data_IF_061226192034
#
_entry.id   IF_061226192034
#
_cell.length_a   1.000
_cell.length_b   1.000
_cell.length_c   1.000
_cell.angle_alpha   90.00
_cell.angle_beta   90.00
_cell.angle_gamma   90.00
#
_symmetry.space_group_name_H-M   'P 1'
#
loop_
_entity.id
_entity.type
_entity.pdbx_description
1 polymer ?
#
# COMPACT_ATOMS: atom_id res chain seq x y z
N UNK A 1 -12.35 -1.28 -17.08
CA UNK A 1 -11.26 -1.15 -16.30
C UNK A 1 -11.84 -1.77 -15.00
N UNK A 2 -10.80 -2.60 -14.16
CA UNK A 2 -11.28 -2.92 -12.81
C UNK A 2 -12.00 -1.63 -12.35
N UNK A 3 -11.72 -0.69 -11.98
CA UNK A 3 -12.12 0.34 -11.54
C UNK A 3 -13.33 0.76 -11.81
N UNK A 4 -13.83 0.64 -12.95
CA UNK A 4 -15.30 1.04 -13.70
C UNK A 4 -16.02 0.39 -12.98
N UNK A 5 -15.40 -1.18 -12.59
CA UNK A 5 -16.20 -2.12 -12.28
C UNK A 5 -16.94 -2.42 -10.82
N UNK A 6 -15.60 -1.82 -9.88
CA UNK A 6 -16.20 -1.13 -8.59
C UNK A 6 -16.56 -0.04 -8.37
N UNK A 7 -16.64 0.59 -9.45
CA UNK A 7 -17.18 1.74 -9.32
C UNK A 7 -18.89 1.40 -9.23
N UNK A 8 -19.42 0.67 -10.46
CA UNK A 8 -20.51 0.29 -10.83
C UNK A 8 -21.22 -1.00 -9.53
N UNK A 9 -20.42 -1.28 -8.57
CA UNK A 9 -20.89 -2.02 -7.43
C UNK A 9 -21.17 -1.30 -6.55
N UNK A 10 -20.75 0.03 -6.09
CA UNK A 10 -20.86 0.97 -5.51
C UNK A 10 -21.97 1.70 -5.58
N UNK A 11 -22.47 1.85 -7.18
CA UNK A 11 -23.16 2.88 -7.52
C UNK A 11 -24.82 1.90 -7.41
N UNK A 12 -24.99 0.66 -7.34
CA UNK A 12 -25.74 0.06 -7.00
C UNK A 12 -26.29 -0.44 -5.63
N UNK A 13 -25.45 0.47 -4.97
CA UNK A 13 -25.68 0.23 -2.94
C UNK A 13 -24.63 -1.03 -2.56
N UNK A 14 -23.59 -1.89 -3.41
CA UNK A 14 -22.64 -2.66 -3.00
C UNK A 14 -21.55 -2.56 -2.35
N UNK A 15 -20.81 -3.26 -2.05
CA UNK A 15 -19.76 -2.72 -0.54
C UNK A 15 -18.83 -3.87 -1.19
N UNK A 16 -17.40 -2.61 -1.61
CA UNK A 16 -16.24 -3.19 -1.93
C UNK A 16 -15.39 -3.29 -0.65
N UNK A 17 -14.50 -4.59 -0.77
CA UNK A 17 -13.26 -4.08 -0.06
C UNK A 17 -11.90 -4.46 -0.80
N UNK A 18 -11.08 -3.65 -0.52
CA UNK A 18 -9.79 -3.23 -0.92
C UNK A 18 -8.55 -2.98 0.05
N UNK A 19 -7.34 -3.93 -0.40
CA UNK A 19 -6.12 -3.88 0.13
C UNK A 19 -5.50 -2.35 -0.37
N UNK A 20 -5.20 -1.83 0.43
CA UNK A 20 -5.52 -0.11 -0.23
C UNK A 20 -3.95 0.56 0.61
N UNK A 21 -3.09 -0.42 1.82
CA UNK A 21 -2.40 0.31 2.49
C UNK A 21 -0.74 0.40 1.56
N UNK A 22 -0.90 -0.12 0.49
CA UNK A 22 0.40 -0.13 -0.35
C UNK A 22 0.02 0.33 -1.63
N UNK A 23 0.73 1.00 -2.69
CA UNK A 23 0.88 1.11 -4.01
C UNK A 23 1.86 -0.05 -4.72
N UNK A 24 1.68 -0.57 -5.61
CA UNK A 24 2.39 -1.35 -6.24
C UNK A 24 2.41 -1.15 -7.74
N UNK A 25 1.91 0.19 -8.13
CA UNK A 25 1.97 0.85 -9.20
C UNK A 25 2.80 1.95 -9.77
N UNK A 26 3.31 2.28 -8.49
CA UNK A 26 4.09 3.42 -8.79
C UNK A 26 3.21 4.48 -8.84
N UNK A 27 1.75 4.78 -9.21
CA UNK A 27 0.82 5.90 -9.47
C UNK A 27 -0.09 6.21 -8.06
N UNK A 28 0.38 5.89 -6.97
CA UNK A 28 0.40 5.80 -5.55
C UNK A 28 -0.19 7.44 -5.55
N UNK A 29 -0.69 7.27 -4.16
CA UNK A 29 -0.28 9.04 -3.00
C UNK A 29 0.29 8.80 -2.17
N UNK A 30 1.53 10.21 -2.40
CA UNK A 30 2.59 9.62 -0.94
C UNK A 30 1.79 10.36 -0.30
N UNK A 31 2.04 9.63 1.10
CA UNK A 31 1.45 9.93 2.41
C UNK A 31 2.60 9.88 3.49
N UNK A 32 2.25 10.98 4.65
CA UNK A 32 3.06 10.37 5.92
C UNK A 32 2.44 9.29 5.97
N UNK A 33 3.27 8.32 6.70
CA UNK A 33 2.68 6.58 7.54
C UNK A 33 3.96 6.25 8.71
N UNK A 34 3.72 6.45 9.60
CA UNK A 34 4.11 6.76 11.15
C UNK A 34 5.67 7.22 10.75
N UNK A 35 5.53 7.95 10.40
CA UNK A 35 6.58 9.62 10.57
C UNK A 35 7.73 9.28 9.11
N UNK A 36 7.33 8.79 8.01
CA UNK A 36 8.06 8.20 6.89
C UNK A 36 7.29 8.51 5.53
N UNK A 37 8.00 8.67 4.39
CA UNK A 37 7.17 8.77 2.90
C UNK A 37 6.72 7.29 3.06
N UNK A 38 5.62 7.35 2.35
CA UNK A 38 5.25 5.97 1.43
C UNK A 38 3.82 6.09 0.45
N UNK A 39 4.05 5.30 -0.08
CA UNK A 39 3.01 5.60 -1.56
C UNK A 39 1.79 4.52 -0.92
N UNK A 40 0.92 5.05 -1.13
CA UNK A 40 -0.43 4.07 -0.94
C UNK A 40 -1.18 4.82 -2.00
N UNK A 41 -2.23 3.39 -2.19
CA UNK A 41 -3.37 2.96 -3.68
C UNK A 41 -4.32 4.28 -3.72
N UNK A 42 -4.43 4.99 -4.66
CA UNK A 42 -5.64 6.29 -4.80
C UNK A 42 -7.08 5.73 -4.99
N UNK A 43 -7.00 4.58 -5.21
CA UNK A 43 -8.34 3.91 -5.58
C UNK A 43 -9.38 3.88 -4.84
N UNK A 44 -9.05 3.39 -3.42
CA UNK A 44 -10.23 4.08 -2.81
C UNK A 44 -10.94 5.45 -2.33
N UNK A 45 -10.04 6.39 -2.88
CA UNK A 45 -10.09 7.59 -2.40
C UNK A 45 -11.10 8.57 -3.59
N UNK A 46 -10.52 7.81 -4.62
CA UNK A 46 -11.32 8.03 -5.92
C UNK A 46 -12.55 7.39 -5.84
N UNK A 47 -12.37 6.29 -5.88
CA UNK A 47 -14.22 5.65 -5.56
C UNK A 47 -15.01 6.23 -4.70
N UNK A 48 -14.49 6.83 -3.45
CA UNK A 48 -15.39 7.28 -2.35
C UNK A 48 -15.85 8.59 -3.22
N UNK A 49 -15.20 9.45 -3.67
CA UNK A 49 -15.35 10.82 -4.30
C UNK A 49 -16.43 10.95 -5.36
N UNK A 50 -15.98 9.97 -6.51
CA UNK A 50 -16.97 10.22 -7.53
C UNK A 50 -18.13 8.60 -7.14
N UNK A 51 -18.44 8.23 -6.60
CA UNK A 51 -19.78 7.49 -6.03
C UNK A 51 -20.33 8.07 -4.72
N UNK A 52 -19.78 8.84 -4.02
CA UNK A 52 -20.47 9.34 -2.97
C UNK A 52 -20.27 8.20 -1.91
N UNK A 53 -19.97 7.15 -1.52
CA UNK A 53 -20.01 5.78 -0.81
C UNK A 53 -18.95 6.03 0.44
N UNK A 54 -19.55 5.72 1.35
CA UNK A 54 -18.82 5.75 2.29
C UNK A 54 -17.51 4.80 2.41
N UNK A 55 -16.59 5.98 3.38
CA UNK A 55 -15.12 5.37 3.25
C UNK A 55 -15.06 4.59 4.56
N UNK A 56 -14.38 3.53 5.17
CA UNK A 56 -13.97 3.13 6.16
C UNK A 56 -12.82 2.53 5.91
N UNK A 57 -11.42 2.50 7.11
CA UNK A 57 -10.67 1.79 7.66
C UNK A 57 -10.73 0.22 8.39
N UNK A 58 -10.55 -0.77 7.83
CA UNK A 58 -10.77 -2.49 8.36
C UNK A 58 -9.78 -2.47 8.79
N UNK A 59 -9.29 -2.89 10.22
CA UNK A 59 -8.27 -3.77 11.21
C UNK A 59 -9.09 -5.38 11.32
N UNK A 60 -8.14 -6.48 11.11
CA UNK A 60 -8.09 -7.70 11.28
C UNK A 60 -7.03 -8.33 11.98
N UNK A 61 -7.23 -8.71 13.07
CA UNK A 61 -5.85 -9.45 14.20
C UNK A 61 -6.35 -10.68 14.41
N UNK A 62 -5.81 -11.74 15.30
CA UNK A 62 -5.87 -12.64 15.93
C UNK A 62 -6.06 -12.38 17.21
N UNK A 63 -6.96 -13.40 17.53
CA UNK A 63 -7.57 -12.94 19.25
C UNK A 63 -7.60 -14.55 19.72
N UNK A 64 -6.98 -14.84 20.33
CA UNK A 64 -6.71 -16.51 20.77
C UNK A 64 -6.51 -17.40 19.92
N UNK A 65 -8.08 -18.36 19.66
CA UNK A 65 -8.00 -19.16 18.43
C UNK A 65 -8.85 -18.56 17.56
N UNK A 66 -9.43 -17.12 17.51
CA UNK A 66 -10.14 -16.59 16.55
C UNK A 66 -9.85 -15.23 15.99
N UNK A 67 -10.50 -14.38 15.68
CA UNK A 67 -10.25 -12.76 15.37
C UNK A 67 -10.91 -12.11 15.84
N UNK A 68 -9.97 -11.14 16.27
CA UNK A 68 -10.88 -9.45 15.70
C UNK A 68 -10.61 -8.88 14.34
N UNK A 69 -12.24 -8.27 14.37
CA UNK A 69 -12.26 -6.83 13.89
C UNK A 69 -12.74 -6.08 14.02
N UNK A 70 -12.11 -4.73 13.71
CA UNK A 70 -12.78 -3.13 13.57
C UNK A 70 -12.90 -2.65 12.54
N UNK A 71 -13.96 -1.56 12.33
CA UNK A 71 -14.30 -0.97 11.34
C UNK A 71 -14.37 0.92 11.72
N UNK A 72 -13.95 1.28 11.29
CA UNK A 72 -13.41 2.61 11.97
C UNK A 72 -14.76 3.83 11.57
N UNK A 73 -15.16 4.49 11.98
CA UNK A 73 -15.84 5.36 11.72
C UNK A 73 -15.71 5.94 10.46
N UNK A 74 -16.99 6.41 9.36
CA UNK A 74 -16.88 6.88 8.17
C UNK A 74 -15.40 7.94 8.26
N UNK A 75 -14.73 7.79 7.38
CA UNK A 75 -13.89 9.07 6.77
C UNK A 75 -14.19 9.93 5.95
N UNK A 76 -13.46 11.32 6.60
CA UNK A 76 -14.21 12.60 5.31
C UNK A 76 -13.70 12.36 4.45
N UNK A 77 -14.52 12.58 3.37
CA UNK A 77 -13.75 12.61 2.10
C UNK A 77 -13.93 13.87 1.44
N UNK A 78 -13.00 14.19 1.18
CA UNK A 78 -12.41 15.68 0.64
C UNK A 78 -11.89 16.29 -0.70
N UNK A 79 -10.59 15.15 -0.97
CA UNK A 79 -10.12 15.35 -2.46
C UNK A 79 -8.71 13.72 -1.90
N UNK A 80 -8.52 13.36 -3.33
CA UNK A 80 -8.08 12.16 -2.93
C UNK A 80 -6.59 12.17 -2.22
N UNK A 81 -5.88 13.48 -2.08
CA UNK A 81 -4.70 13.70 -1.12
C UNK A 81 -5.06 13.50 0.55
N UNK A 82 -6.05 14.16 0.81
CA UNK A 82 -5.77 14.40 2.29
C UNK A 82 -6.65 12.82 2.38
N UNK A 83 -7.88 12.75 1.57
CA UNK A 83 -8.69 11.37 1.82
C UNK A 83 -7.34 10.03 2.10
N UNK A 84 -6.89 9.90 1.17
CA UNK A 84 -5.62 8.95 1.18
C UNK A 84 -4.39 8.65 2.74
N UNK A 85 -4.51 10.19 2.94
CA UNK A 85 -3.69 10.33 4.28
C UNK A 85 -4.40 10.05 5.35
N UNK A 86 -5.77 10.58 5.77
CA UNK A 86 -6.59 9.95 6.72
C UNK A 86 -7.08 8.29 6.65
N UNK A 87 -6.93 7.70 5.41
CA UNK A 87 -7.13 6.35 5.40
C UNK A 87 -5.16 6.00 5.97
N UNK A 88 -4.07 6.47 5.70
CA UNK A 88 -2.82 5.66 6.10
C UNK A 88 -2.80 6.03 7.65
N UNK A 89 -3.41 7.47 8.30
CA UNK A 89 -3.34 7.51 9.59
C UNK A 89 -4.35 6.33 10.59
N UNK A 90 -5.29 5.95 9.75
CA UNK A 90 -6.31 4.59 10.65
C UNK A 90 -5.87 3.39 10.19
N UNK A 91 -4.91 3.38 9.18
CA UNK A 91 -4.04 2.07 9.13
C UNK A 91 -2.85 2.01 10.75
N UNK A 92 -2.26 3.04 10.12
CA UNK A 92 -1.13 3.28 11.30
C UNK A 92 -1.84 3.27 12.75
N UNK A 93 -2.84 3.62 12.87
CA UNK A 93 -3.29 3.63 14.04
C UNK A 93 -3.73 2.63 14.91
N UNK A 94 -4.34 1.51 14.06
CA UNK A 94 -3.74 0.02 13.96
C UNK A 94 -3.30 -1.21 14.13
N UNK A 95 -2.39 -0.78 13.05
CA UNK A 95 -1.39 -1.69 13.49
C UNK A 95 -0.30 -1.20 14.72
N UNK A 96 -0.33 0.18 15.11
CA UNK A 96 0.16 -0.14 16.51
C UNK A 96 -0.39 -0.54 17.60
N UNK A 97 -2.10 -1.15 17.37
CA UNK A 97 -2.56 -1.82 18.57
C UNK A 97 -2.08 -3.37 18.38
N UNK A 98 -1.86 -3.86 17.27
CA UNK A 98 -1.59 -5.35 16.71
C UNK A 98 -0.26 -5.19 16.35
N UNK A 99 0.73 -4.78 16.37
CA UNK A 99 2.28 -4.98 15.48
C UNK A 99 2.42 -5.99 15.27
N UNK A 100 2.13 -7.26 15.98
CA UNK A 100 2.95 -8.18 16.18
C UNK A 100 1.88 -9.15 14.92
N UNK A 101 0.78 -8.79 14.38
CA UNK A 101 0.13 -9.50 13.13
C UNK A 101 0.12 -8.84 12.23
N UNK A 102 0.99 -7.86 11.77
CA UNK A 102 1.09 -7.18 10.48
C UNK A 102 2.15 -7.72 10.13
N UNK A 103 2.72 -8.18 8.99
CA UNK A 103 3.74 -8.45 8.24
C UNK A 103 3.93 -7.90 6.72
N UNK A 104 4.76 -6.97 6.63
CA UNK A 104 5.35 -6.35 5.63
C UNK A 104 6.87 -7.26 4.99
N UNK A 105 6.45 -7.98 3.98
CA UNK A 105 7.22 -8.89 2.96
C UNK A 105 7.57 -7.97 2.37
N UNK A 106 7.44 -6.47 1.89
CA UNK A 106 8.55 -6.11 0.78
C UNK A 106 8.24 -4.50 1.54
N UNK A 107 9.18 -3.89 0.93
CA UNK A 107 9.03 -2.72 1.44
C UNK A 107 8.40 -1.53 1.26
N UNK A 108 8.10 -1.06 2.76
CA UNK A 108 6.85 -0.09 2.29
C UNK A 108 6.66 1.63 1.80
N UNK A 109 7.99 1.93 2.75
CA UNK A 109 8.67 3.50 2.65
C UNK A 109 9.56 3.62 1.38
N UNK A 110 9.00 4.52 0.95
CA UNK A 110 9.80 5.06 -0.54
C UNK A 110 11.55 5.12 0.02
N UNK A 111 12.18 5.38 1.17
CA UNK A 111 13.61 5.42 1.62
C UNK A 111 13.99 3.55 1.04
N UNK A 112 12.89 2.80 2.10
CA UNK A 112 13.45 1.58 1.85
C UNK A 112 13.43 0.60 0.71
N UNK A 113 12.60 1.24 -0.11
CA UNK A 113 12.35 0.90 -1.66
C UNK A 113 13.26 1.23 -2.49
N UNK A 114 13.85 2.76 -2.28
CA UNK A 114 15.12 2.61 -2.91
C UNK A 114 16.36 2.47 -2.74
N UNK A 115 16.84 1.87 -1.58
CA UNK A 115 18.02 1.16 -1.09
C UNK A 115 18.01 0.14 -1.33
N UNK A 116 16.79 -0.53 -1.96
CA UNK A 116 16.67 -1.93 -2.21
C UNK A 116 17.05 -1.94 -3.74
N UNK A 117 16.55 -1.13 -4.37
CA UNK A 117 16.51 -0.83 -6.19
C UNK A 117 18.51 -0.30 -5.86
N UNK A 118 19.11 0.26 -5.18
CA UNK A 118 20.30 0.46 -5.48
C UNK A 118 21.06 -0.77 -4.97
N UNK A 119 20.89 -1.30 -4.28
CA UNK A 119 21.15 -2.60 -3.81
C UNK A 119 21.47 -3.72 -4.54
N UNK A 120 20.32 -4.13 -5.82
CA UNK A 120 19.83 -4.80 -6.59
C UNK A 120 20.49 -4.17 -7.53
N UNK A 121 20.91 -2.96 -8.62
CA UNK A 121 21.46 -2.37 -9.53
C UNK A 121 22.96 -2.60 -9.09
N UNK A 122 23.52 -2.10 -7.91
CA UNK A 122 25.35 -2.74 -7.50
C UNK A 122 25.35 -3.94 -7.80
N UNK A 123 24.33 -5.16 -7.53
CA UNK A 123 24.42 -6.48 -7.65
C UNK A 123 24.58 -7.09 -9.03
N UNK A 124 23.60 -6.53 -9.58
CA UNK A 124 23.66 -6.49 -11.34
C UNK A 124 25.25 -6.10 -12.03
N UNK A 125 25.52 -5.03 -11.69
CA UNK A 125 26.74 -4.58 -12.05
C UNK A 125 27.71 -5.21 -11.63
N UNK A 126 28.02 -5.95 -10.40
CA UNK A 126 29.05 -7.12 -10.19
C UNK A 126 29.24 -8.06 -11.29
N UNK A 127 27.74 -8.74 -10.85
CA UNK A 127 27.38 -10.01 -11.91
C UNK A 127 28.04 -9.78 -13.39
N UNK A 128 27.94 -8.57 -14.09
CA UNK A 128 27.91 -8.41 -15.39
C UNK A 128 29.56 -8.30 -15.52
N UNK A 129 30.01 -7.91 -14.45
CA UNK A 129 31.78 -7.58 -14.31
C UNK A 129 32.58 -9.01 -14.53
N UNK A 130 32.19 -9.88 -13.71
CA UNK A 130 32.81 -10.74 -13.51
C UNK A 130 32.01 -11.92 -14.47
N UNK A 131 31.59 -11.92 -15.33
CA UNK A 131 30.87 -12.94 -16.92
C UNK A 131 31.75 -12.17 -17.59
N UNK A 132 31.92 -10.60 -18.00
CA UNK A 132 33.16 -9.81 -19.14
C UNK A 132 34.26 -10.69 -18.21
N UNK A 133 34.82 -10.68 -16.95
CA UNK A 133 36.33 -11.11 -16.58
C UNK A 133 36.27 -12.55 -17.51
N UNK A 134 35.78 -12.96 -17.19
CA UNK A 134 35.47 -14.62 -17.41
C UNK A 134 35.75 -14.89 -19.05
N UNK A 135 35.03 -14.12 -19.87
CA UNK A 135 34.91 -14.25 -21.14
C UNK A 135 36.40 -13.74 -22.17
N UNK A 136 37.20 -13.13 -21.12
CA UNK A 136 38.29 -12.49 -21.65
C UNK A 136 40.02 -13.08 -21.49
N UNK A 137 38.90 -14.80 -20.17
CA UNK A 137 40.27 -15.08 -19.59
C UNK A 137 40.33 -16.39 -20.45
N UNK A 138 39.40 -16.53 -21.05
CA UNK A 138 39.47 -18.03 -22.15
C UNK A 138 40.43 -17.89 -23.67
N UNK A 139 40.86 -16.77 -24.22
CA UNK A 139 41.47 -16.08 -25.66
C UNK A 139 42.83 -16.55 -24.84
#
# INVERSE_FOLDING_TARGET
SPFARLKEVLEAGGVVCLLAERDLTRSGVSVDFMGEEANMAAGPARLALETGAALHVVHSWFKGEGWGLSVSPELEVTNVQETTQRMADGFAANIRRHPEDWHMLQPQWNVDIERRRQARAAHKARDSRHAGARQEGEK
#
